data_IF_775465973878
#
_entry.id   IF_775465973878
#
_cell.length_a   1.000
_cell.length_b   1.000
_cell.length_c   1.000
_cell.angle_alpha   90.00
_cell.angle_beta   90.00
_cell.angle_gamma   90.00
#
_symmetry.space_group_name_H-M   'P 1'
#
loop_
_entity.id
_entity.type
_entity.pdbx_description
1 polymer ?
#
# COMPACT_ATOMS: atom_id res chain seq x y z
N UNK A 1 25.48 -25.11 -2.07
CA UNK A 1 24.90 -25.56 -0.80
C UNK A 1 24.20 -27.26 -1.03
N UNK A 2 24.67 -27.97 -0.53
CA UNK A 2 24.08 -29.47 -1.13
C UNK A 2 22.36 -29.03 -0.52
N UNK A 3 21.48 -29.50 -1.49
CA UNK A 3 20.10 -29.78 -0.98
C UNK A 3 19.75 -30.56 -0.46
N UNK A 4 19.23 -30.03 1.35
CA UNK A 4 18.46 -30.80 2.03
C UNK A 4 17.77 -31.70 1.50
N UNK A 5 18.21 -32.77 2.17
CA UNK A 5 17.74 -34.34 2.45
C UNK A 5 15.50 -34.27 2.56
N UNK A 6 15.63 -33.08 3.10
CA UNK A 6 13.73 -33.26 3.62
C UNK A 6 13.90 -31.18 3.41
N UNK A 7 13.06 -30.96 2.79
CA UNK A 7 13.28 -29.55 3.00
C UNK A 7 12.26 -28.91 3.62
N UNK A 8 11.27 -29.84 3.87
CA UNK A 8 9.88 -29.17 4.64
C UNK A 8 10.26 -28.85 5.74
N UNK A 9 11.42 -29.27 6.50
CA UNK A 9 12.22 -29.47 7.94
C UNK A 9 12.55 -27.48 8.47
N UNK A 10 12.48 -26.95 6.68
CA UNK A 10 12.92 -25.65 6.69
C UNK A 10 12.06 -25.07 7.21
N UNK A 11 10.48 -25.22 7.26
CA UNK A 11 9.40 -24.36 7.44
C UNK A 11 8.50 -25.03 8.85
N UNK A 12 8.62 -24.12 9.47
CA UNK A 12 6.91 -24.41 10.85
C UNK A 12 5.74 -24.34 10.08
N UNK A 13 4.62 -24.85 10.85
CA UNK A 13 3.49 -25.03 10.48
C UNK A 13 3.02 -23.91 11.01
N UNK A 14 1.89 -23.01 10.31
CA UNK A 14 1.15 -21.79 10.60
C UNK A 14 0.67 -22.17 12.17
N UNK A 15 0.89 -21.74 13.33
CA UNK A 15 -0.35 -21.61 14.57
C UNK A 15 -1.08 -20.71 14.37
N UNK A 16 -2.44 -21.64 14.35
CA UNK A 16 -3.88 -20.95 14.61
C UNK A 16 -4.42 -20.33 15.46
N UNK A 17 -4.77 -19.27 15.02
CA UNK A 17 -5.55 -18.80 16.37
C UNK A 17 -6.79 -19.06 16.75
N UNK A 18 -6.92 -19.06 18.37
CA UNK A 18 -8.01 -19.40 18.61
C UNK A 18 -8.99 -18.33 19.17
N UNK A 19 -10.01 -18.55 18.18
CA UNK A 19 -11.29 -17.09 18.39
C UNK A 19 -12.43 -18.43 17.40
N UNK A 20 -13.09 -18.87 19.59
CA UNK A 20 -14.13 -19.34 19.15
C UNK A 20 -15.22 -18.96 19.12
N UNK A 21 -15.36 -17.43 19.45
CA UNK A 21 -16.75 -16.69 19.47
C UNK A 21 -16.59 -15.76 17.92
N UNK A 22 -15.91 -16.00 17.08
CA UNK A 22 -15.72 -15.14 15.79
C UNK A 22 -17.54 -15.59 15.02
N UNK A 23 -17.43 -14.32 14.47
CA UNK A 23 -18.74 -14.15 13.95
C UNK A 23 -18.92 -14.01 12.48
N UNK A 24 -17.16 -13.91 11.73
CA UNK A 24 -17.31 -13.67 10.43
C UNK A 24 -18.00 -14.64 9.35
N UNK A 25 -17.82 -16.20 9.69
CA UNK A 25 -17.93 -17.45 9.22
C UNK A 25 -20.21 -17.46 8.78
N UNK A 26 -20.59 -16.80 9.62
CA UNK A 26 -22.29 -16.44 9.38
C UNK A 26 -22.53 -14.84 8.90
N UNK A 27 -21.97 -13.96 8.84
CA UNK A 27 -22.08 -12.77 8.40
C UNK A 27 -21.91 -12.66 6.84
N UNK A 28 -22.56 -12.17 5.76
CA UNK A 28 -22.84 -11.85 5.00
C UNK A 28 -22.24 -10.70 4.50
N UNK A 29 -21.58 -9.98 3.41
CA UNK A 29 -21.11 -8.62 2.66
C UNK A 29 -22.21 -8.82 2.36
N UNK A 30 -22.66 -7.05 2.69
CA UNK A 30 -24.09 -6.47 2.16
C UNK A 30 -23.78 -4.76 1.71
N UNK A 31 -22.68 -4.15 1.63
CA UNK A 31 -22.35 -3.18 0.56
C UNK A 31 -20.85 -3.24 0.58
N UNK A 32 -20.50 -2.82 -0.41
CA UNK A 32 -18.74 -2.37 -0.80
C UNK A 32 -18.23 -1.90 0.23
N UNK A 33 -16.74 -2.34 0.81
CA UNK A 33 -16.42 -1.80 1.52
C UNK A 33 -15.63 -0.24 1.05
N UNK A 34 -14.71 0.62 1.62
CA UNK A 34 -14.20 1.43 1.26
C UNK A 34 -13.10 1.23 0.44
N UNK A 35 -12.28 1.52 -0.57
CA UNK A 35 -10.85 1.25 -1.08
C UNK A 35 -10.27 1.82 -0.83
N UNK A 36 -8.88 1.63 -1.24
CA UNK A 36 -7.60 2.08 -1.14
C UNK A 36 -6.73 1.23 -2.18
N UNK A 37 -6.24 2.22 -3.01
CA UNK A 37 -4.95 1.63 -4.23
C UNK A 37 -3.82 1.99 -3.78
N UNK A 38 -3.20 0.50 -3.37
CA UNK A 38 -1.83 0.74 -3.44
C UNK A 38 -1.01 0.98 -4.48
N UNK A 39 -1.44 0.51 -5.74
CA UNK A 39 -0.64 0.57 -7.38
C UNK A 39 0.52 1.42 -7.69
N UNK A 40 0.55 2.72 -6.79
CA UNK A 40 1.68 3.71 -7.41
C UNK A 40 2.83 3.51 -6.47
N UNK A 41 2.51 3.37 -5.82
CA UNK A 41 3.83 2.67 -4.58
C UNK A 41 3.80 1.29 -4.47
N UNK A 42 2.73 0.51 -2.96
CA UNK A 42 3.47 -0.48 -3.22
C UNK A 42 3.60 -1.87 -4.77
N UNK A 43 2.24 -1.78 -5.58
CA UNK A 43 2.89 -2.12 -6.96
C UNK A 43 3.54 -1.36 -7.91
N UNK A 44 3.84 -0.51 -7.39
CA UNK A 44 5.12 0.40 -8.63
C UNK A 44 6.37 -0.31 -8.10
N UNK A 45 6.88 -0.67 -6.71
CA UNK A 45 7.93 -1.34 -6.13
C UNK A 45 8.05 -2.63 -6.88
N UNK A 46 7.03 -3.13 -6.72
CA UNK A 46 7.36 -4.76 -7.50
C UNK A 46 7.18 -4.99 -8.89
N UNK A 47 7.61 -3.79 -9.36
CA UNK A 47 8.18 -3.75 -11.25
C UNK A 47 9.12 -4.08 -11.33
N UNK A 48 10.19 -4.66 -11.97
CA UNK A 48 11.21 -5.04 -12.95
C UNK A 48 11.56 -3.70 -13.10
N UNK A 49 10.86 -3.05 -13.14
CA UNK A 49 10.87 -0.97 -14.22
C UNK A 49 10.18 -0.92 -13.47
N UNK A 50 10.46 0.15 -11.89
CA UNK A 50 9.08 1.69 -12.30
C UNK A 50 8.97 2.14 -12.83
N UNK A 51 7.75 2.61 -12.38
CA UNK A 51 6.95 3.51 -13.62
C UNK A 51 7.97 5.19 -13.24
N UNK A 52 7.99 5.62 -14.31
CA UNK A 52 7.74 6.90 -14.48
C UNK A 52 6.96 8.11 -14.39
N UNK A 53 7.28 9.16 -14.14
CA UNK A 53 6.15 10.24 -13.85
C UNK A 53 5.08 10.34 -14.38
N UNK A 54 5.26 10.63 -15.69
CA UNK A 54 4.21 10.67 -16.69
C UNK A 54 3.15 8.84 -16.95
N UNK A 55 4.01 7.97 -16.45
CA UNK A 55 3.47 6.57 -16.45
C UNK A 55 2.65 6.80 -15.18
N UNK A 56 3.18 7.12 -13.74
CA UNK A 56 2.28 7.21 -12.55
C UNK A 56 1.17 8.46 -12.70
N UNK A 57 1.83 9.67 -13.46
CA UNK A 57 0.79 10.21 -13.74
C UNK A 57 -0.48 9.75 -14.74
N UNK A 58 -0.52 8.99 -15.49
CA UNK A 58 -1.28 8.12 -16.03
C UNK A 58 -2.00 7.30 -15.16
N UNK A 59 -1.51 6.32 -14.60
CA UNK A 59 -2.21 5.32 -13.82
C UNK A 59 -3.13 6.33 -12.76
N UNK A 60 -3.03 6.93 -12.03
CA UNK A 60 -3.33 7.98 -11.16
C UNK A 60 -4.87 8.63 -11.76
N UNK A 61 -4.81 8.88 -13.02
CA UNK A 61 -6.05 9.50 -13.48
C UNK A 61 -6.74 8.59 -13.65
N UNK A 62 -6.41 7.17 -14.08
CA UNK A 62 -7.07 5.91 -14.26
C UNK A 62 -7.95 5.29 -13.05
N UNK A 63 -6.98 5.48 -11.85
CA UNK A 63 -7.47 4.84 -10.68
C UNK A 63 -8.55 5.70 -10.29
N UNK A 64 -8.70 7.42 -10.30
CA UNK A 64 -9.76 8.37 -9.99
C UNK A 64 -10.69 8.03 -10.98
N UNK A 65 -10.56 7.61 -12.31
CA UNK A 65 -11.91 7.60 -13.32
C UNK A 65 -12.49 6.23 -13.19
N UNK A 66 -12.20 5.17 -12.24
CA UNK A 66 -12.31 4.22 -10.96
C UNK A 66 -12.87 4.28 -10.00
N UNK A 67 -13.25 5.73 -9.70
CA UNK A 67 -14.19 5.78 -8.81
C UNK A 67 -13.16 5.59 -7.25
N UNK A 68 -12.11 4.97 -7.31
CA UNK A 68 -11.19 4.52 -6.18
C UNK A 68 -10.89 6.02 -5.19
N UNK A 69 -11.09 6.59 -4.21
CA UNK A 69 -11.36 7.65 -3.09
C UNK A 69 -9.82 7.26 -2.08
N UNK A 70 -9.42 6.96 -2.08
CA UNK A 70 -8.13 6.80 -0.88
C UNK A 70 -7.41 5.95 -2.30
N UNK A 71 -5.84 6.54 -2.18
CA UNK A 71 -4.87 6.11 -3.04
C UNK A 71 -3.45 6.68 -2.29
N UNK A 72 -2.90 5.45 -2.03
CA UNK A 72 -1.04 5.26 -1.71
C UNK A 72 -0.34 6.04 -2.82
N UNK A 73 0.13 6.72 -3.21
CA UNK A 73 0.93 7.48 -4.19
C UNK A 73 2.17 7.08 -4.15
N UNK A 74 2.87 7.20 -3.25
CA UNK A 74 4.57 7.18 -3.07
C UNK A 74 4.99 7.04 -1.59
N UNK A 75 6.19 6.56 -1.53
CA UNK A 75 7.08 6.69 -0.52
C UNK A 75 7.98 8.00 -1.10
N UNK A 76 7.49 9.11 -0.87
CA UNK A 76 8.42 10.45 -0.93
C UNK A 76 10.10 10.34 0.35
N UNK A 77 10.04 9.89 1.24
CA UNK A 77 10.99 10.42 2.14
C UNK A 77 12.30 9.13 2.26
N UNK A 78 12.06 8.07 0.74
CA UNK A 78 13.34 7.72 -0.06
C UNK A 78 13.45 7.04 -1.32
N UNK A 79 12.62 8.61 -1.77
CA UNK A 79 13.13 8.35 -3.26
C UNK A 79 12.81 10.28 -3.86
N UNK A 80 13.85 10.51 -4.33
CA UNK A 80 13.38 11.90 -5.46
C UNK A 80 12.66 12.17 -6.16
N UNK A 81 12.34 10.76 -7.06
CA UNK A 81 11.36 10.91 -8.03
C UNK A 81 9.65 10.65 -7.24
N UNK A 82 9.38 10.02 -6.22
CA UNK A 82 8.56 10.10 -5.65
C UNK A 82 8.30 11.35 -5.18
N UNK A 83 9.22 12.27 -4.27
CA UNK A 83 8.59 13.22 -3.68
C UNK A 83 8.27 14.12 -4.93
N UNK A 84 9.40 13.92 -6.24
CA UNK A 84 8.65 15.18 -7.25
C UNK A 84 7.37 14.67 -7.80
N UNK A 85 6.81 13.58 -8.00
CA UNK A 85 5.06 13.00 -8.29
C UNK A 85 4.38 13.72 -7.11
N UNK A 86 4.60 13.75 -6.11
CA UNK A 86 3.90 14.25 -4.73
C UNK A 86 3.58 15.65 -5.05
N UNK A 87 4.88 16.09 -5.21
CA UNK A 87 4.77 17.78 -5.53
C UNK A 87 4.35 17.86 -6.53
N UNK A 88 4.24 17.50 -8.00
CA UNK A 88 4.04 17.70 -8.34
C UNK A 88 2.14 17.05 -9.13
N UNK A 89 1.72 16.21 -8.01
CA UNK A 89 0.03 16.46 -8.18
C UNK A 89 -0.44 17.33 -7.16
N UNK A 90 0.28 18.06 -6.32
CA UNK A 90 -0.29 18.92 -5.69
C UNK A 90 -0.42 20.52 -6.01
N UNK A 91 0.90 20.29 -6.62
CA UNK A 91 1.31 21.90 -7.18
C UNK A 91 0.48 22.68 -8.73
N UNK A 92 -0.06 21.28 -8.98
CA UNK A 92 -0.74 21.17 -10.63
C UNK A 92 -2.26 20.96 -10.28
N UNK A 93 -2.30 20.74 -9.25
CA UNK A 93 -3.87 21.26 -8.70
C UNK A 93 -4.87 19.61 -9.35
N UNK A 94 -3.82 18.00 -9.16
CA UNK A 94 -4.77 17.19 -9.88
C UNK A 94 -5.40 16.45 -9.10
N UNK A 95 -5.43 16.69 -7.94
CA UNK A 95 -6.32 16.11 -6.66
C UNK A 95 -7.32 16.53 -6.89
N UNK A 96 -8.43 15.62 -7.08
CA UNK A 96 -9.95 15.99 -7.12
C UNK A 96 -10.22 16.50 -5.59
N UNK A 97 -11.06 16.80 -5.44
CA UNK A 97 -11.86 17.68 -3.89
C UNK A 97 -12.41 16.50 -3.27
N UNK A 98 -12.32 15.09 -3.70
CA UNK A 98 -13.22 13.90 -2.97
C UNK A 98 -12.26 12.92 -3.01
N UNK A 99 -11.13 12.68 -3.18
CA UNK A 99 -9.59 12.27 -3.11
C UNK A 99 -8.94 12.63 -1.81
N UNK A 100 -8.55 11.27 -1.57
CA UNK A 100 -7.39 11.37 -0.47
C UNK A 100 -6.14 10.84 -0.72
N UNK A 101 -4.93 11.26 -0.87
CA UNK A 101 -3.71 10.90 -0.92
C UNK A 101 -3.18 10.55 0.17
N UNK A 102 -2.72 9.04 0.42
CA UNK A 102 -1.58 8.78 1.33
C UNK A 102 -0.24 8.63 0.98
N UNK A 103 0.72 8.76 1.60
CA UNK A 103 2.10 8.58 1.80
C UNK A 103 2.81 7.34 2.48
N UNK A 104 3.47 6.43 1.92
CA UNK A 104 4.15 5.89 3.29
C UNK A 104 4.94 6.63 3.64
N UNK A 105 5.45 6.24 5.01
CA UNK A 105 6.93 6.48 5.56
C UNK A 105 7.18 5.79 6.92
N UNK A 106 8.08 5.41 7.57
CA UNK A 106 8.88 5.07 8.39
C UNK A 106 8.78 5.76 9.64
N UNK A 107 8.12 5.35 10.70
CA UNK A 107 8.14 6.08 12.14
C UNK A 107 8.82 6.55 13.15
N UNK A 108 9.83 6.67 12.47
CA UNK A 108 11.19 6.96 13.58
C UNK A 108 11.32 8.67 13.85
N UNK A 109 10.50 9.12 13.11
CA UNK A 109 10.54 11.01 12.83
C UNK A 109 9.00 11.85 13.08
N UNK A 110 7.79 10.61 13.06
CA UNK A 110 6.65 11.01 13.15
C UNK A 110 6.36 12.33 14.13
N UNK A 111 6.13 13.82 13.87
CA UNK A 111 5.64 14.57 14.68
C UNK A 111 4.21 14.52 15.06
N UNK A 112 3.64 14.90 15.90
CA UNK A 112 1.74 15.11 15.89
C UNK A 112 1.46 13.83 15.79
N UNK A 113 1.56 12.91 16.35
CA UNK A 113 1.08 11.54 16.61
C UNK A 113 -0.25 11.45 16.57
N UNK A 114 -0.76 12.61 17.41
CA UNK A 114 -2.71 12.32 17.43
C UNK A 114 -3.05 13.23 16.48
N UNK A 115 -2.36 13.37 14.97
CA UNK A 115 -2.79 14.14 13.78
C UNK A 115 -2.87 12.31 12.91
N UNK A 116 -2.29 11.18 13.33
CA UNK A 116 -1.73 10.52 12.14
C UNK A 116 -2.84 8.88 12.60
N UNK A 117 -3.52 8.20 11.82
CA UNK A 117 -4.06 6.75 12.18
C UNK A 117 -3.14 6.09 11.53
N UNK A 118 -2.55 5.10 12.14
CA UNK A 118 -2.27 4.00 11.40
C UNK A 118 -2.84 2.95 10.97
N UNK A 119 -2.89 2.55 9.64
CA UNK A 119 -3.15 1.51 8.90
C UNK A 119 -2.08 0.66 8.98
N UNK A 120 -2.53 -0.87 9.39
CA UNK A 120 -1.83 -2.04 9.03
C UNK A 120 -1.94 -2.84 7.99
N UNK A 121 -1.30 -2.64 7.27
CA UNK A 121 -1.38 -3.94 5.63
C UNK A 121 0.02 -4.57 5.63
N UNK A 122 -0.08 -6.03 5.52
CA UNK A 122 0.67 -7.03 4.94
C UNK A 122 1.61 -6.61 3.53
N UNK A 123 3.43 -6.05 3.91
CA UNK A 123 3.79 -5.90 2.75
C UNK A 123 4.53 -7.32 2.52
N UNK A 124 4.80 -6.98 0.87
CA UNK A 124 5.36 -8.17 0.51
C UNK A 124 7.37 -7.68 0.48
N UNK A 125 7.56 -7.24 1.26
CA UNK A 125 8.85 -6.14 1.47
C UNK A 125 9.84 -7.34 1.08
N UNK A 126 10.30 -7.21 0.04
CA UNK A 126 11.54 -8.15 0.08
C UNK A 126 12.57 -7.72 1.32
N UNK A 127 12.95 -8.03 2.26
CA UNK A 127 13.97 -7.51 3.34
C UNK A 127 15.26 -7.86 2.73
N UNK A 128 15.98 -6.79 2.67
CA UNK A 128 17.35 -7.43 2.08
C UNK A 128 18.15 -7.55 3.74
#
# INVERSE_FOLDING_TARGET
MPMLTNPSEKYAPYVSLDLPDRTWPSKRITAPPVWLSTDLRDGNQALANPMTIPQKTRFFKEIVKCGIKEIEIAYPAASDTDFGFVRGLIEKGMVPDDVWIQIEFFGRHVTEREKVMISLHPHNDRGS
#
